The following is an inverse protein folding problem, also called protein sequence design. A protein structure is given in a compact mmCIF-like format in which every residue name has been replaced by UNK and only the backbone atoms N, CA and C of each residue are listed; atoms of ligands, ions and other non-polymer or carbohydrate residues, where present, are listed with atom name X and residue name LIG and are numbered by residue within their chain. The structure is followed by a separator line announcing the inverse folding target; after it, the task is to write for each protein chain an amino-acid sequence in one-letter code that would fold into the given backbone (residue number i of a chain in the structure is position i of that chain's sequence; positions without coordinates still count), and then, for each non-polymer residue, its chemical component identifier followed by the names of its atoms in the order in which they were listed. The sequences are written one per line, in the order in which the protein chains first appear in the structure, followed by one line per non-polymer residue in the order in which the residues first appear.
data_IF_008176238282
#
_entry.id   IF_008176238282
#
_cell.length_a   1.000
_cell.length_b   1.000
_cell.length_c   1.000
_cell.angle_alpha   90.00
_cell.angle_beta   90.00
_cell.angle_gamma   90.00
#
_symmetry.space_group_name_H-M   'P 1'
#
loop_
_entity.id
_entity.type
_entity.pdbx_description
1 polymer ?
#
# COMPACT_ATOMS: atom_id res chain seq x y z
N UNK A 1 12.50 -2.39 -0.40
CA UNK A 1 11.89 -1.09 -0.92
C UNK A 1 11.87 -1.09 -2.48
N UNK A 2 10.78 -0.79 -2.91
CA UNK A 2 11.00 0.17 -4.80
C UNK A 2 9.55 1.01 -4.44
N UNK A 3 9.99 1.71 -5.75
CA UNK A 3 9.16 3.10 -6.08
C UNK A 3 8.72 2.87 -7.72
N UNK A 4 7.72 3.76 -8.22
CA UNK A 4 7.49 3.60 -9.14
C UNK A 4 8.68 3.92 -9.89
N UNK A 5 10.03 5.06 -9.84
CA UNK A 5 11.22 5.35 -10.34
C UNK A 5 12.23 4.49 -10.31
N UNK A 6 11.76 3.00 -9.39
CA UNK A 6 13.27 2.37 -9.58
C UNK A 6 12.92 1.52 -10.65
N UNK A 7 14.24 1.67 -11.75
CA UNK A 7 14.65 1.20 -13.00
C UNK A 7 14.26 -0.35 -13.19
N UNK A 8 13.89 -1.43 -13.65
CA UNK A 8 13.75 -2.68 -14.40
C UNK A 8 15.45 -3.63 -13.07
N UNK A 9 16.66 -3.25 -13.84
CA UNK A 9 17.91 -3.63 -13.13
C UNK A 9 17.67 -3.63 -12.11
N UNK A 10 17.77 -2.53 -11.28
CA UNK A 10 17.74 -2.46 -9.89
C UNK A 10 16.10 -3.13 -8.84
N UNK A 11 15.26 -3.28 -9.51
CA UNK A 11 13.78 -3.86 -8.86
C UNK A 11 14.18 -5.11 -8.85
N UNK A 12 14.67 -5.40 -10.44
CA UNK A 12 14.85 -7.41 -10.27
C UNK A 12 16.33 -8.23 -8.88
N UNK A 13 17.15 -7.07 -8.68
CA UNK A 13 18.24 -7.06 -8.00
C UNK A 13 17.70 -6.82 -6.85
N UNK A 14 16.63 -6.00 -6.56
CA UNK A 14 15.84 -6.21 -5.32
C UNK A 14 14.83 -6.91 -4.45
N UNK A 15 14.42 -7.74 -5.79
CA UNK A 15 13.34 -8.63 -5.47
C UNK A 15 14.17 -9.87 -4.98
N UNK A 16 15.22 -10.04 -6.20
CA UNK A 16 16.13 -11.55 -5.49
C UNK A 16 16.77 -11.28 -4.19
N UNK A 17 16.74 -10.04 -3.70
CA UNK A 17 17.51 -9.93 -2.46
C UNK A 17 16.50 -9.87 -0.98
N UNK A 18 15.38 -9.67 -1.40
CA UNK A 18 14.12 -9.86 -0.81
C UNK A 18 13.46 -11.31 -0.21
N UNK A 19 13.08 -10.99 1.34
CA UNK A 19 12.33 -11.91 1.77
C UNK A 19 11.40 -11.69 2.95
N UNK A 20 10.11 -12.10 2.61
CA UNK A 20 8.86 -12.13 3.38
C UNK A 20 8.03 -11.29 2.11
N UNK A 21 8.06 -9.81 1.90
CA UNK A 21 6.85 -9.01 0.91
C UNK A 21 7.92 -8.04 0.46
N UNK A 22 7.06 -7.53 -0.65
CA UNK A 22 8.36 -6.68 -1.46
C UNK A 22 7.44 -5.24 -1.16
N UNK A 23 8.07 -4.17 -0.77
CA UNK A 23 7.40 -3.15 -0.52
C UNK A 23 7.50 -1.82 -1.61
N UNK A 24 6.18 -1.51 -2.04
CA UNK A 24 5.99 -0.54 -2.93
C UNK A 24 5.86 0.40 -2.43
N UNK A 25 6.40 2.40 -2.57
CA UNK A 25 5.72 3.44 -2.20
C UNK A 25 4.93 3.99 -3.30
N UNK A 26 3.83 4.21 -3.01
CA UNK A 26 2.75 4.43 -4.19
C UNK A 26 2.91 5.53 -5.24
N UNK A 27 3.37 6.81 -4.13
CA UNK A 27 2.98 7.85 -4.78
C UNK A 27 4.89 8.64 -4.90
N UNK A 28 5.17 9.39 -5.90
CA UNK A 28 6.32 9.96 -5.77
C UNK A 28 5.50 11.24 -5.14
N UNK A 29 6.31 11.80 -3.75
CA UNK A 29 6.72 13.27 -3.46
C UNK A 29 5.45 14.41 -3.39
N UNK A 30 3.97 14.00 -3.52
CA UNK A 30 2.84 14.74 -3.74
C UNK A 30 2.06 14.69 -2.55
N UNK A 31 2.01 15.61 -1.64
CA UNK A 31 0.83 15.92 -0.92
C UNK A 31 -0.19 16.12 -1.31
N UNK A 32 -1.42 15.37 -1.62
CA UNK A 32 -2.69 15.78 -2.46
C UNK A 32 -3.49 14.64 -2.24
N UNK A 33 -5.02 14.88 -1.99
CA UNK A 33 -5.97 14.05 -1.72
C UNK A 33 -6.26 13.85 -3.56
N UNK A 34 -5.66 12.29 -4.12
CA UNK A 34 -5.55 11.98 -5.10
C UNK A 34 -6.97 10.93 -5.30
N UNK A 35 -7.95 11.15 -6.30
CA UNK A 35 -9.00 10.43 -6.58
C UNK A 35 -8.89 9.15 -7.33
N UNK A 36 -7.39 9.17 -7.90
CA UNK A 36 -7.02 8.32 -8.71
C UNK A 36 -5.90 7.33 -8.60
N UNK A 37 -5.56 6.39 -9.17
CA UNK A 37 -3.98 5.63 -9.18
C UNK A 37 -3.34 6.53 -10.27
N UNK A 38 -2.42 6.72 -10.29
CA UNK A 38 -2.01 7.50 -11.41
C UNK A 38 -1.15 5.68 -12.02
N UNK A 39 -0.89 6.28 -13.81
CA UNK A 39 -0.61 5.19 -14.55
C UNK A 39 0.42 4.66 -14.40
N UNK A 40 1.43 5.25 -13.94
CA UNK A 40 2.89 5.05 -13.27
C UNK A 40 3.13 4.35 -12.39
N UNK A 41 2.05 4.37 -11.36
CA UNK A 41 2.02 3.57 -10.89
C UNK A 41 1.17 2.14 -10.58
N UNK A 42 0.76 2.14 -11.88
CA UNK A 42 0.21 0.46 -11.76
C UNK A 42 0.95 -0.03 -12.58
N UNK A 43 1.90 0.99 -13.80
CA UNK A 43 3.05 0.37 -14.38
C UNK A 43 3.85 -0.89 -13.46
N UNK A 44 4.40 0.45 -12.26
CA UNK A 44 5.16 -0.24 -11.58
C UNK A 44 4.77 -1.26 -10.87
N UNK A 45 3.26 -1.60 -10.13
CA UNK A 45 2.70 -2.70 -9.68
C UNK A 45 3.00 -3.49 -10.74
N UNK A 46 2.88 -3.82 -12.03
CA UNK A 46 2.92 -4.89 -12.87
C UNK A 46 4.47 -5.58 -13.04
N UNK A 47 5.16 -4.55 -12.72
CA UNK A 47 6.74 -3.98 -13.34
C UNK A 47 7.14 -5.31 -12.28
N UNK A 48 7.12 -4.53 -10.67
CA UNK A 48 7.26 -5.55 -9.84
C UNK A 48 6.70 -7.00 -9.66
N UNK A 49 5.32 -7.41 -10.00
CA UNK A 49 4.74 -8.66 -10.05
C UNK A 49 5.52 -9.81 -11.12
N UNK A 50 5.68 -8.78 -12.12
CA UNK A 50 6.93 -9.31 -13.11
C UNK A 50 8.00 -10.01 -12.19
N UNK A 51 8.95 -9.11 -11.87
CA UNK A 51 10.39 -8.89 -11.49
C UNK A 51 10.57 -10.09 -9.61
N UNK A 52 9.06 -10.58 -9.21
CA UNK A 52 9.03 -11.20 -8.09
C UNK A 52 8.60 -12.57 -8.58
N UNK A 53 8.26 -12.76 -10.21
CA UNK A 53 7.84 -14.18 -10.60
C UNK A 53 7.00 -14.78 -9.58
N UNK A 54 6.22 -14.37 -8.89
CA UNK A 54 4.46 -14.72 -8.28
C UNK A 54 5.28 -15.31 -6.99
N UNK A 55 6.93 -15.31 -6.72
CA UNK A 55 7.46 -15.74 -5.50
C UNK A 55 7.30 -14.92 -4.11
N UNK A 56 6.96 -13.49 -4.21
CA UNK A 56 7.11 -12.59 -3.45
C UNK A 56 6.02 -11.32 -2.92
N UNK A 57 4.93 -11.47 -2.04
CA UNK A 57 3.96 -11.01 -1.90
C UNK A 57 4.48 -9.14 -2.27
N UNK A 58 3.39 -8.39 -2.72
CA UNK A 58 3.71 -6.96 -3.07
C UNK A 58 2.76 -6.29 -1.94
N UNK A 59 3.47 -5.91 -1.06
CA UNK A 59 2.50 -4.55 -0.24
C UNK A 59 3.17 -2.78 -0.65
N UNK A 60 1.82 -2.55 -0.93
CA UNK A 60 1.69 -1.03 -0.97
C UNK A 60 1.56 -0.24 -0.11
N UNK A 61 2.00 1.03 0.44
CA UNK A 61 1.84 2.40 0.99
C UNK A 61 2.37 3.42 0.58
N UNK A 62 1.79 4.41 1.90
CA UNK A 62 2.17 5.45 1.42
C UNK A 62 0.62 6.26 0.59
N UNK A 63 -0.11 7.57 1.69
CA UNK A 63 -0.89 7.80 1.15
C UNK A 63 -2.21 7.44 0.77
N UNK A 64 -2.30 5.78 1.63
CA UNK A 64 -3.90 5.48 1.71
C UNK A 64 -3.92 5.51 3.15
N UNK A 65 -5.86 5.75 2.85
CA UNK A 65 -6.64 6.82 4.05
C UNK A 65 -7.93 5.62 4.42
N UNK A 66 -8.37 5.67 3.12
CA UNK A 66 -9.82 4.88 2.85
C UNK A 66 -10.46 3.60 2.58
N UNK A 67 -10.94 3.04 2.79
CA UNK A 67 -11.50 1.93 2.11
C UNK A 67 -11.54 1.69 1.01
N UNK A 68 -11.82 2.81 0.23
CA UNK A 68 -11.79 3.32 -1.65
C UNK A 68 -10.20 3.36 -2.08
N UNK A 69 -9.32 3.77 -0.77
CA UNK A 69 -7.86 3.61 -1.49
C UNK A 69 -7.22 2.03 -1.54
N UNK A 70 -7.89 1.18 -0.43
CA UNK A 70 -7.35 0.13 -0.38
C UNK A 70 -8.02 -1.15 -1.56
N UNK A 71 -9.50 -0.61 -1.75
CA UNK A 71 -10.16 -1.16 -2.81
C UNK A 71 -9.35 -0.94 -3.98
N UNK A 72 -8.91 -0.11 -4.57
CA UNK A 72 -8.25 0.57 -5.75
C UNK A 72 -7.21 -0.27 -6.09
N UNK A 73 -6.10 -0.23 -4.85
CA UNK A 73 -5.04 -0.89 -5.25
C UNK A 73 -4.94 -2.42 -5.12
N UNK A 74 -6.36 -2.82 -4.62
CA UNK A 74 -6.03 -4.32 -4.61
C UNK A 74 -6.37 -4.80 -5.59
N UNK A 75 -7.36 -3.83 -6.46
CA UNK A 75 -8.23 -4.09 -7.88
C UNK A 75 -7.09 -4.01 -8.82
N UNK A 76 -6.02 -3.54 -8.46
CA UNK A 76 -4.25 -3.48 -9.41
C UNK A 76 -3.24 -4.76 -9.32
N UNK A 77 -3.79 -5.48 -8.20
CA UNK A 77 -3.52 -6.83 -8.05
C UNK A 77 -2.32 -6.89 -7.16
N UNK A 78 -2.07 -5.97 -5.93
CA UNK A 78 -1.20 -5.90 -5.01
C UNK A 78 -1.51 -6.56 -3.68
N UNK A 79 -1.14 -7.61 -2.94
CA UNK A 79 -1.34 -8.59 -1.71
C UNK A 79 -1.69 -7.79 -0.67
N UNK A 80 -1.31 -6.82 -0.12
CA UNK A 80 -1.57 -6.33 0.86
C UNK A 80 -1.43 -4.13 0.87
N UNK A 81 -1.71 -3.96 1.26
CA UNK A 81 -1.90 -2.51 1.70
C UNK A 81 -1.99 -2.14 2.93
N UNK A 82 -0.60 -0.94 3.19
CA UNK A 82 0.45 -0.74 4.51
C UNK A 82 -0.29 0.94 4.81
N UNK A 83 -0.94 1.17 5.88
CA UNK A 83 -1.71 1.99 6.55
C UNK A 83 -0.99 2.59 7.60
N UNK A 84 -0.46 3.51 8.16
CA UNK A 84 0.17 4.24 8.53
C UNK A 84 0.10 5.99 9.30
N UNK A 85 0.43 6.71 8.56
CA UNK A 85 -0.79 8.11 9.29
C UNK A 85 -1.83 8.38 9.22
N UNK A 86 -2.68 7.32 8.60
CA UNK A 86 -4.32 7.51 9.36
C UNK A 86 -4.45 7.06 10.44
N UNK A 87 -3.67 5.89 10.77
CA UNK A 87 -3.69 5.50 12.03
C UNK A 87 -3.35 6.60 13.13
N UNK A 88 -2.28 6.96 12.67
CA UNK A 88 -1.73 8.00 13.71
C UNK A 88 -2.71 9.46 14.17
N UNK A 89 -3.48 10.12 13.26
CA UNK A 89 -4.40 10.67 13.23
C UNK A 89 -5.71 10.35 14.21
N UNK A 90 -5.57 9.49 13.78
CA UNK A 90 -6.64 8.25 14.83
C UNK A 90 -6.36 8.51 15.91
N UNK A 91 -5.27 7.83 16.45
CA UNK A 91 -4.30 8.28 18.07
C UNK A 91 -4.43 9.19 18.58
N UNK A 92 -4.15 10.37 17.57
CA UNK A 92 -4.06 11.86 18.12
C UNK A 92 -5.70 12.53 18.22
N UNK A 93 -6.22 11.95 17.91
CA UNK A 93 -7.98 12.67 17.81
C UNK A 93 -8.71 11.39 18.85
N UNK A 94 -8.80 10.61 19.37
CA UNK A 94 -8.97 10.26 19.60
C UNK A 94 -9.20 10.09 21.62
N UNK A 95 -10.09 9.95 22.37
CA UNK A 95 -9.47 9.59 23.47
C UNK A 95 -9.20 8.28 24.15
N UNK A 96 -8.38 8.14 25.35
CA UNK A 96 -7.47 6.67 25.51
C UNK A 96 -8.34 5.53 25.27
N UNK A 97 -9.52 5.92 26.50
CA UNK A 97 -10.85 4.91 26.82
C UNK A 97 -11.58 4.59 25.20
N UNK A 98 -11.72 5.35 24.10
CA UNK A 98 -12.28 5.00 23.11
C UNK A 98 -11.30 4.55 21.95
N UNK A 99 -10.20 4.65 22.52
CA UNK A 99 -9.01 4.34 21.10
C UNK A 99 -8.52 2.92 20.29
N UNK A 100 -9.17 1.87 21.22
CA UNK A 100 -8.86 0.57 21.19
C UNK A 100 -10.00 0.13 19.98
N UNK A 101 -11.33 0.43 20.23
CA UNK A 101 -12.65 0.16 19.88
C UNK A 101 -12.15 1.51 18.24
N UNK A 102 -11.95 2.42 18.42
CA UNK A 102 -11.88 2.92 16.81
C UNK A 102 -10.84 2.63 15.70
N UNK A 103 -9.60 2.38 16.44
CA UNK A 103 -8.80 2.00 15.74
C UNK A 103 -9.37 0.22 15.34
N UNK A 104 -9.81 -0.69 16.16
CA UNK A 104 -10.80 -1.95 15.64
C UNK A 104 -11.49 -1.35 14.92
N UNK A 105 -12.54 -0.80 14.67
CA UNK A 105 -13.66 -0.41 13.70
C UNK A 105 -13.20 0.26 12.31
N UNK A 106 -12.22 0.46 12.47
CA UNK A 106 -11.03 1.48 11.42
C UNK A 106 -10.64 0.21 10.83
N UNK A 107 -9.68 -0.41 11.03
CA UNK A 107 -8.98 -1.57 11.15
C UNK A 107 -9.76 -2.71 9.97
N UNK A 108 -11.12 -2.95 10.58
CA UNK A 108 -12.06 -4.10 10.24
C UNK A 108 -12.34 -3.16 8.84
N UNK A 109 -13.00 -1.80 8.73
CA UNK A 109 -13.62 -1.27 7.78
C UNK A 109 -12.72 -1.24 6.10
N UNK A 110 -10.83 -1.36 6.91
CA UNK A 110 -10.09 -1.50 5.49
C UNK A 110 -9.53 -2.86 4.91
N UNK A 111 -9.94 -3.89 5.79
CA UNK A 111 -9.98 -5.22 5.82
C UNK A 111 -10.62 -5.90 4.96
N UNK A 112 -12.45 -5.33 5.23
CA UNK A 112 -13.20 -5.72 4.31
C UNK A 112 -13.25 -5.17 3.16
N UNK A 113 -12.67 -4.13 2.67
CA UNK A 113 -12.10 -3.50 1.47
C UNK A 113 -11.04 -4.43 0.29
N UNK A 114 -10.65 -5.10 0.76
CA UNK A 114 -9.36 -6.13 0.66
C UNK A 114 -9.99 -7.39 0.08
N UNK A 115 -11.37 -7.62 0.54
CA UNK A 115 -12.61 -8.71 -0.04
C UNK A 115 -13.06 -8.56 -1.44
N UNK A 116 -12.46 -8.69 -2.69
CA UNK A 116 -13.19 -8.50 -3.94
C UNK A 116 -13.81 -9.59 -4.16
#
# INVERSE_FOLDING_TARGET
MVSPNTKNDRLKKIARASTGFLYMVAVFGTTGVQTKIHKYTIDAIKNAKKAVDEKLPIGIGFGVSTPADVKKYVSVGVDAVIVGSANLKIIENTPSSKLQKRITEYTKKLKKSTLI
#
